data_IF_005148305708
#
_entry.id   IF_005148305708
#
_cell.length_a   1.000
_cell.length_b   1.000
_cell.length_c   1.000
_cell.angle_alpha   90.00
_cell.angle_beta   90.00
_cell.angle_gamma   90.00
#
_symmetry.space_group_name_H-M   'P 1'
#
loop_
_entity.id
_entity.type
_entity.pdbx_description
1 polymer ?
#
# COMPACT_ATOMS: atom_id res chain seq x y z
N UNK A 1 -11.16 -1.75 18.81
CA UNK A 1 -10.00 -0.53 18.02
C UNK A 1 -8.83 -1.68 17.95
N UNK A 2 -7.93 -0.53 16.67
CA UNK A 2 -6.75 -1.90 16.27
C UNK A 2 -5.94 -1.78 17.72
N UNK A 3 -5.52 -3.04 17.43
CA UNK A 3 -4.26 -3.27 18.60
C UNK A 3 -2.98 -2.41 18.20
N UNK A 4 -2.43 -2.54 16.96
CA UNK A 4 -1.60 -1.71 16.62
C UNK A 4 -1.70 0.14 17.63
N UNK A 5 -3.57 0.77 17.46
CA UNK A 5 -2.89 1.56 17.53
C UNK A 5 -3.27 2.01 19.19
N UNK A 6 -3.77 0.88 20.12
CA UNK A 6 -3.31 0.19 21.28
C UNK A 6 -1.90 0.88 21.59
N UNK A 7 -0.41 -0.03 20.95
CA UNK A 7 0.61 0.38 21.41
C UNK A 7 0.85 1.72 20.31
N UNK A 8 0.27 3.01 20.08
CA UNK A 8 1.05 4.06 19.87
C UNK A 8 1.15 4.00 18.41
N UNK A 9 1.22 2.99 17.01
CA UNK A 9 1.26 3.02 15.93
C UNK A 9 0.55 3.82 14.91
N UNK A 10 0.65 4.75 14.43
CA UNK A 10 0.05 5.17 13.06
C UNK A 10 -0.53 4.41 12.06
N UNK A 11 -1.67 3.97 11.62
CA UNK A 11 -2.51 2.77 10.91
C UNK A 11 -3.02 3.64 9.85
N UNK A 12 -2.30 3.58 9.21
CA UNK A 12 -3.04 3.80 7.24
C UNK A 12 -3.71 2.65 6.28
N UNK A 13 -4.65 2.66 6.70
CA UNK A 13 -5.64 1.14 5.56
C UNK A 13 -5.38 1.68 3.80
N UNK A 14 -5.00 0.91 2.99
CA UNK A 14 -4.84 0.92 1.71
C UNK A 14 -6.50 0.65 1.16
N UNK A 15 -6.57 1.36 0.27
CA UNK A 15 -8.34 1.10 -0.14
C UNK A 15 -8.94 1.60 -1.25
N UNK A 16 -10.12 0.97 -2.03
CA UNK A 16 -10.55 1.91 -3.22
C UNK A 16 -11.58 3.25 -2.88
N UNK A 17 -11.88 2.45 -1.32
CA UNK A 17 -13.04 3.39 -0.65
C UNK A 17 -12.99 4.59 -0.42
N UNK A 18 -12.80 5.51 0.01
CA UNK A 18 -12.37 7.12 0.22
C UNK A 18 -12.92 7.12 1.77
N UNK A 19 -14.12 6.56 1.28
CA UNK A 19 -15.56 6.69 2.80
C UNK A 19 -15.82 5.84 3.46
N UNK A 20 -14.87 4.78 3.63
CA UNK A 20 -15.01 3.58 4.50
C UNK A 20 -14.92 4.03 5.75
N UNK A 21 -15.84 3.42 6.59
CA UNK A 21 -16.17 3.47 8.16
C UNK A 21 -14.55 3.81 9.12
N UNK A 22 -13.75 2.80 8.26
CA UNK A 22 -12.63 2.36 9.08
C UNK A 22 -11.58 3.57 8.85
N UNK A 23 -11.76 4.79 7.91
CA UNK A 23 -10.74 5.88 7.53
C UNK A 23 -11.40 6.81 8.97
N UNK A 24 -12.30 7.03 9.10
CA UNK A 24 -12.61 7.86 10.85
C UNK A 24 -11.88 7.49 11.61
N UNK A 25 -11.11 6.46 11.99
CA UNK A 25 -10.66 5.62 13.32
C UNK A 25 -9.13 5.75 12.74
N UNK A 26 -8.43 6.08 11.75
CA UNK A 26 -7.11 5.79 11.47
C UNK A 26 -6.55 7.33 11.29
N UNK A 27 -5.02 7.27 11.22
CA UNK A 27 -3.92 8.70 11.15
C UNK A 27 -4.54 9.02 9.43
N UNK A 28 -4.68 8.12 8.50
CA UNK A 28 -5.09 8.67 6.81
C UNK A 28 -4.97 7.37 6.12
N UNK A 29 -5.90 7.89 4.86
CA UNK A 29 -5.63 6.45 4.24
C UNK A 29 -4.44 6.85 2.70
N UNK A 30 -4.67 5.87 2.45
CA UNK A 30 -4.33 5.68 0.83
C UNK A 30 -5.18 4.49 -0.12
N UNK A 31 -5.71 6.01 -0.71
CA UNK A 31 -6.55 5.12 -2.31
C UNK A 31 -6.20 4.84 -3.05
N UNK A 32 -6.24 3.77 -3.36
CA UNK A 32 -5.61 2.80 -5.22
C UNK A 32 -7.26 3.53 -5.68
N UNK A 33 -7.39 4.14 -6.69
CA UNK A 33 -8.10 3.94 -7.66
C UNK A 33 -8.11 2.72 -8.61
N UNK A 34 -8.66 1.93 -8.37
CA UNK A 34 -9.25 0.76 -8.99
C UNK A 34 -10.82 0.13 -9.20
N UNK A 35 -11.28 -0.33 -9.96
CA UNK A 35 -12.63 -1.22 -10.17
C UNK A 35 -12.79 -1.93 -9.05
N UNK A 36 -13.75 -1.96 -8.74
CA UNK A 36 -14.60 -3.08 -7.58
C UNK A 36 -15.17 -4.09 -7.94
N UNK A 37 -15.50 -4.84 -8.02
CA UNK A 37 -16.47 -6.03 -8.39
C UNK A 37 -17.50 -5.39 -8.82
N UNK A 38 -18.10 -4.14 -8.25
CA UNK A 38 -19.58 -3.72 -8.20
C UNK A 38 -19.34 -2.38 -9.60
N UNK A 39 -18.22 -2.31 -10.16
CA UNK A 39 -18.02 -1.25 -11.25
C UNK A 39 -18.90 0.10 -11.25
N UNK A 40 -19.22 0.71 -9.89
CA UNK A 40 -19.59 1.59 -9.41
C UNK A 40 -19.28 2.97 -10.29
N UNK A 41 -20.56 3.68 -10.63
CA UNK A 41 -20.12 5.17 -11.35
C UNK A 41 -18.99 5.63 -10.72
N UNK A 42 -18.03 5.91 -11.60
CA UNK A 42 -16.51 7.19 -10.76
C UNK A 42 -15.54 6.08 -10.73
N UNK A 43 -15.37 4.49 -10.77
CA UNK A 43 -14.48 3.78 -10.69
C UNK A 43 -13.92 3.78 -11.79
N UNK A 44 -12.23 3.63 -12.17
CA UNK A 44 -11.98 3.69 -13.42
C UNK A 44 -12.09 2.43 -14.05
N UNK A 45 -12.45 2.64 -15.66
CA UNK A 45 -12.68 0.99 -16.68
C UNK A 45 -11.37 0.48 -16.38
N UNK A 46 -11.48 -1.16 -16.15
CA UNK A 46 -10.75 -2.06 -16.27
C UNK A 46 -11.20 -3.42 -17.08
N UNK A 47 -10.21 -3.74 -18.16
CA UNK A 47 -10.77 -5.62 -18.43
C UNK A 47 -10.33 -6.28 -17.29
N UNK A 48 -9.76 -6.20 -16.51
CA UNK A 48 -9.70 -6.74 -15.58
C UNK A 48 -10.06 -7.60 -14.63
N UNK A 49 -10.20 -8.55 -14.26
CA UNK A 49 -11.21 -9.23 -13.92
C UNK A 49 -11.29 -9.08 -11.91
N UNK A 50 -12.25 -8.73 -11.41
CA UNK A 50 -12.03 -8.56 -9.92
C UNK A 50 -11.49 -7.60 -9.63
N UNK A 51 -10.71 -8.05 -8.32
CA UNK A 51 -10.27 -7.08 -7.53
C UNK A 51 -8.06 -7.00 -7.84
N UNK A 52 -8.20 -7.73 -9.18
CA UNK A 52 -6.63 -7.66 -9.82
C UNK A 52 -5.78 -6.46 -10.15
N UNK A 53 -6.98 -5.01 -10.89
CA UNK A 53 -6.45 -4.18 -10.82
C UNK A 53 -5.72 -3.37 -9.19
N UNK A 54 -6.91 -3.63 -8.56
CA UNK A 54 -6.36 -3.10 -6.94
C UNK A 54 -4.83 -4.27 -6.44
N UNK A 55 -5.04 -5.25 -6.73
CA UNK A 55 -3.81 -5.88 -6.72
C UNK A 55 -2.44 -5.81 -6.79
N UNK A 56 -2.36 -5.30 -8.31
CA UNK A 56 -1.19 -5.50 -8.99
C UNK A 56 -1.12 -3.11 -8.69
N UNK A 57 -2.02 -2.78 -9.00
CA UNK A 57 -1.50 -1.00 -8.15
C UNK A 57 -1.10 -0.93 -6.79
N UNK A 58 -2.09 -1.27 -5.48
CA UNK A 58 -1.06 -1.28 -4.51
C UNK A 58 0.43 -1.72 -4.54
N UNK A 59 0.67 -2.86 -5.27
CA UNK A 59 1.54 -3.84 -5.34
C UNK A 59 3.02 -2.82 -5.68
N UNK A 60 2.42 -1.97 -6.83
CA UNK A 60 3.77 -1.39 -7.11
C UNK A 60 3.28 0.61 -6.35
N UNK A 61 2.11 0.91 -5.83
CA UNK A 61 2.39 1.89 -5.42
C UNK A 61 3.50 1.56 -3.79
N UNK A 62 3.00 0.25 -3.42
CA UNK A 62 4.38 0.20 -2.33
C UNK A 62 5.69 0.34 -2.63
N UNK A 63 5.62 -0.29 -3.54
CA UNK A 63 7.58 -0.92 -4.21
C UNK A 63 7.57 0.75 -4.34
N UNK A 64 6.96 1.68 -5.04
CA UNK A 64 7.42 3.15 -5.59
C UNK A 64 8.16 3.70 -3.47
N UNK A 65 6.89 3.66 -3.01
CA UNK A 65 7.14 3.96 -1.65
C UNK A 65 8.84 3.68 -1.07
N UNK A 66 8.61 2.61 -1.07
CA UNK A 66 10.17 2.06 -0.71
C UNK A 66 11.49 2.69 -1.56
N UNK A 67 11.01 2.61 -2.72
CA UNK A 67 12.06 3.27 -3.61
C UNK A 67 12.47 4.32 -3.26
N UNK A 68 11.14 5.18 -3.18
CA UNK A 68 11.37 7.22 -3.12
C UNK A 68 11.84 6.87 -1.70
N UNK A 69 11.56 5.86 -0.89
CA UNK A 69 12.42 6.33 0.76
C UNK A 69 13.77 6.16 0.93
N UNK A 70 14.41 4.90 -0.18
CA UNK A 70 15.60 4.65 -0.14
C UNK A 70 16.11 5.39 -1.00
N UNK A 71 15.67 6.85 -1.76
CA UNK A 71 16.73 7.89 -2.27
C UNK A 71 17.36 8.90 -1.65
N UNK A 72 17.45 8.27 -0.15
CA UNK A 72 17.93 9.46 0.31
C UNK A 72 19.91 9.05 0.40
N UNK A 73 20.93 9.96 1.01
CA UNK A 73 22.21 9.85 1.12
C UNK A 73 22.86 8.52 1.59
N UNK A 74 22.71 8.06 0.69
CA UNK A 74 23.76 6.48 0.40
C UNK A 74 22.60 5.73 -0.26
N UNK A 75 22.37 5.38 -1.18
CA UNK A 75 21.82 4.37 -2.21
C UNK A 75 22.68 2.62 -2.08
N UNK A 76 24.10 3.24 -2.07
CA UNK A 76 24.66 1.76 -1.74
C UNK A 76 24.50 1.30 -0.52
N UNK A 77 25.03 1.86 0.76
CA UNK A 77 24.90 1.89 1.91
C UNK A 77 23.18 0.77 2.06
N UNK A 78 22.46 1.33 1.31
CA UNK A 78 20.98 0.83 1.47
C UNK A 78 21.00 -0.79 0.78
N UNK A 79 21.66 -0.46 -0.50
CA UNK A 79 21.33 -2.29 -1.14
C UNK A 79 22.13 -2.93 -0.20
N UNK A 80 23.29 -2.52 0.06
CA UNK A 80 24.19 -3.90 1.10
C UNK A 80 23.49 -4.03 2.22
N UNK A 81 22.76 -3.06 3.06
CA UNK A 81 22.05 -3.65 4.23
C UNK A 81 20.79 -4.22 3.90
N UNK A 82 19.96 -4.35 2.26
CA UNK A 82 19.19 -4.72 2.38
C UNK A 82 19.55 -6.20 1.91
N UNK A 83 20.68 -6.46 0.77
CA UNK A 83 20.88 -7.40 0.76
C UNK A 83 21.50 -8.72 2.11
N UNK A 84 22.12 -7.83 2.86
CA UNK A 84 22.08 -8.35 3.89
C UNK A 84 21.20 -9.57 4.94
N UNK A 85 20.22 -8.58 4.55
CA UNK A 85 18.86 -8.92 5.42
C UNK A 85 17.72 -9.91 4.65
N UNK A 86 18.42 -10.13 3.20
CA UNK A 86 17.69 -11.02 2.17
C UNK A 86 17.95 -11.95 2.39
N UNK A 87 17.68 -12.98 3.81
CA UNK A 87 18.06 -14.43 3.68
C UNK A 87 17.54 -15.24 3.31
N UNK A 88 18.97 -16.01 2.36
CA UNK A 88 18.39 -17.02 1.57
C UNK A 88 17.94 -18.18 2.42
N UNK A 89 17.10 -17.92 2.29
CA UNK A 89 15.93 -19.56 3.18
C UNK A 89 15.91 -20.21 1.44
N UNK A 90 16.29 -20.47 0.69
CA UNK A 90 16.47 -21.70 -0.04
C UNK A 90 16.44 -23.13 0.53
#
# INVERSE_FOLDING_TARGET
>A
MFQSKEMGAKVFPITTNKESKIASICDGILVIPAATKYRRPGEPGTIQPLGNQFDQSVHLVLDAIIIGTLQTDNQDTAYEEMTKRHTNLE
#
